data_IF_222780526558
#
_entry.id   IF_222780526558
#
_cell.length_a   1.000
_cell.length_b   1.000
_cell.length_c   1.000
_cell.angle_alpha   90.00
_cell.angle_beta   90.00
_cell.angle_gamma   90.00
#
_symmetry.space_group_name_H-M   'P 1'
#
loop_
_entity.id
_entity.type
_entity.pdbx_description
1 polymer ?
#
# COMPACT_ATOMS: atom_id res chain seq x y z
N UNK A 1 6.13 -5.67 -8.23
CA UNK A 1 5.81 -6.23 -7.36
C UNK A 1 4.37 -6.96 -6.77
N UNK A 2 3.08 -6.89 -7.73
CA UNK A 2 2.02 -8.39 -7.60
C UNK A 2 2.65 -9.31 -8.00
N UNK A 3 2.95 -9.75 -9.03
CA UNK A 3 3.39 -10.54 -10.14
C UNK A 3 4.26 -11.93 -9.15
N UNK A 4 5.49 -10.77 -8.30
CA UNK A 4 6.03 -11.56 -7.36
C UNK A 4 5.65 -12.12 -6.26
N UNK A 5 4.92 -11.18 -5.17
CA UNK A 5 3.64 -11.54 -4.68
C UNK A 5 3.22 -12.63 -4.55
N UNK A 6 2.14 -12.44 -5.91
CA UNK A 6 1.14 -13.55 -6.37
C UNK A 6 2.18 -15.00 -6.58
N UNK A 7 3.18 -15.11 -7.12
CA UNK A 7 4.05 -16.23 -7.62
C UNK A 7 4.36 -17.21 -6.20
N UNK A 8 4.91 -16.10 -4.60
CA UNK A 8 5.23 -16.61 -3.55
C UNK A 8 3.59 -17.03 -3.17
N UNK A 9 2.87 -16.20 -2.95
CA UNK A 9 1.36 -16.58 -2.53
C UNK A 9 0.99 -18.21 -2.95
N UNK A 10 1.36 -18.69 -4.21
CA UNK A 10 1.12 -19.70 -5.45
C UNK A 10 1.92 -20.73 -4.84
N UNK A 11 3.34 -20.66 -4.83
CA UNK A 11 4.44 -21.27 -4.08
C UNK A 11 4.55 -21.62 -3.05
N UNK A 12 3.87 -20.76 -2.06
CA UNK A 12 4.36 -21.22 -0.34
C UNK A 12 2.55 -20.81 -0.04
N UNK A 13 2.09 -21.82 0.38
CA UNK A 13 0.74 -21.68 1.34
C UNK A 13 0.15 -21.26 2.62
N UNK A 14 1.40 -21.09 3.15
CA UNK A 14 1.65 -21.05 4.39
C UNK A 14 0.72 -19.32 5.53
N UNK A 15 1.06 -18.55 4.11
CA UNK A 15 0.17 -17.15 3.94
C UNK A 15 -1.27 -17.12 4.13
N UNK A 16 -1.26 -17.89 2.44
CA UNK A 16 -3.09 -18.72 2.51
C UNK A 16 -3.45 -19.37 3.62
N UNK A 17 -3.19 -20.38 4.29
CA UNK A 17 -3.61 -21.05 5.41
C UNK A 17 -4.48 -19.90 6.57
N UNK A 18 -3.80 -18.96 6.67
CA UNK A 18 -3.74 -18.07 8.07
C UNK A 18 -4.87 -16.65 7.29
N UNK A 19 -4.58 -16.24 5.87
CA UNK A 19 -5.11 -15.21 5.70
C UNK A 19 -6.01 -15.33 4.22
N UNK A 20 -6.77 -14.68 4.08
CA UNK A 20 -7.22 -14.27 3.10
C UNK A 20 -6.81 -13.22 2.19
N UNK A 21 -5.90 -13.40 0.55
CA UNK A 21 -5.63 -12.26 -0.19
C UNK A 21 -6.43 -11.69 -0.99
N UNK A 22 -6.40 -10.40 -1.14
CA UNK A 22 -7.52 -9.78 -2.06
C UNK A 22 -6.53 -8.96 -2.71
N UNK A 23 -5.95 -9.39 -3.94
CA UNK A 23 -4.83 -8.59 -4.73
C UNK A 23 -5.57 -8.25 -5.60
N UNK A 24 -5.68 -6.71 -6.25
CA UNK A 24 -5.60 -6.15 -7.62
C UNK A 24 -4.30 -5.47 -8.44
N UNK A 25 -3.82 -6.74 -9.02
CA UNK A 25 -2.64 -5.72 -9.83
C UNK A 25 -2.43 -4.73 -10.45
N UNK A 26 -3.57 -4.42 -11.01
CA UNK A 26 -3.53 -2.78 -11.69
C UNK A 26 -4.56 -2.33 -11.39
N UNK A 27 -4.64 -1.13 -10.46
CA UNK A 27 -6.02 -0.23 -10.22
C UNK A 27 -6.43 0.43 -11.62
N UNK A 28 -5.33 0.63 -12.38
CA UNK A 28 -5.69 1.86 -13.48
C UNK A 28 -5.77 1.24 -14.55
N UNK A 29 -6.06 -0.18 -15.42
CA UNK A 29 -5.87 -0.37 -16.58
C UNK A 29 -5.71 0.39 -17.84
N UNK A 30 -7.07 1.81 -17.82
CA UNK A 30 -7.00 2.55 -18.57
C UNK A 30 -5.73 3.37 -18.73
N UNK A 31 -5.50 4.25 -17.59
CA UNK A 31 -4.22 5.05 -17.81
C UNK A 31 -3.21 4.39 -18.32
N UNK A 32 -2.79 3.04 -17.69
CA UNK A 32 -1.26 2.54 -17.90
C UNK A 32 -1.58 1.66 -19.46
N UNK A 33 -2.78 1.28 -20.40
CA UNK A 33 -3.21 1.52 -21.39
C UNK A 33 -2.33 2.48 -22.42
N UNK A 34 -3.14 4.33 -22.07
CA UNK A 34 -2.90 5.17 -22.64
C UNK A 34 -1.53 5.90 -22.37
N UNK A 35 -0.71 5.49 -21.21
CA UNK A 35 0.68 5.56 -21.16
C UNK A 35 0.77 7.00 -19.64
N UNK A 36 -0.65 6.90 -19.47
CA UNK A 36 -0.68 8.32 -18.28
C UNK A 36 0.33 7.99 -17.30
N UNK A 37 1.01 9.21 -16.25
CA UNK A 37 1.74 8.67 -15.00
C UNK A 37 0.58 9.13 -13.87
N UNK A 38 -0.04 9.60 -13.99
CA UNK A 38 -1.62 9.57 -12.74
C UNK A 38 -2.77 9.59 -12.64
N UNK A 39 -3.63 9.71 -13.86
CA UNK A 39 -4.65 9.65 -13.91
C UNK A 39 -5.61 8.41 -14.87
N UNK A 40 -6.82 8.47 -14.28
CA UNK A 40 -7.31 6.96 -15.16
C UNK A 40 -7.89 8.33 -16.07
N UNK A 41 -8.46 7.01 -17.48
CA UNK A 41 -9.28 7.83 -18.53
C UNK A 41 -10.09 9.32 -18.84
N UNK A 42 -10.26 9.08 -17.45
CA UNK A 42 -12.07 10.20 -17.15
C UNK A 42 -10.57 11.11 -16.65
N UNK A 43 -9.58 11.37 -16.09
CA UNK A 43 -8.51 12.26 -16.02
C UNK A 43 -8.63 12.59 -14.18
N UNK A 44 -9.15 11.35 -13.48
CA UNK A 44 -9.27 11.19 -12.45
C UNK A 44 -7.55 10.72 -11.34
N UNK A 45 -7.29 11.38 -10.44
CA UNK A 45 -6.02 10.46 -9.72
C UNK A 45 -6.88 10.08 -8.77
N UNK A 46 -7.05 8.52 -9.12
CA UNK A 46 -7.48 7.80 -8.52
C UNK A 46 -7.14 7.52 -6.49
N UNK A 47 -5.90 8.09 -6.14
CA UNK A 47 -5.77 8.42 -5.12
C UNK A 47 -5.31 9.40 -4.17
N UNK A 48 -6.92 10.40 -4.60
CA UNK A 48 -7.32 11.25 -4.56
C UNK A 48 -9.02 11.20 -4.25
N UNK A 49 -9.71 10.17 -4.54
CA UNK A 49 -11.03 9.82 -4.77
C UNK A 49 -11.63 8.87 -3.88
N UNK A 50 -10.72 8.84 -2.32
CA UNK A 50 -11.04 7.62 -1.69
C UNK A 50 -12.35 8.23 -0.53
N UNK A 51 -12.20 9.27 -0.56
CA UNK A 51 -13.02 10.62 0.48
C UNK A 51 -13.67 11.80 -0.49
N UNK A 52 -14.55 12.53 0.13
CA UNK A 52 -14.85 13.80 -0.76
C UNK A 52 -14.04 14.40 -0.55
N UNK A 53 -13.66 15.41 -1.82
CA UNK A 53 -12.18 15.58 -2.10
C UNK A 53 -12.80 17.03 -3.10
N UNK A 54 -12.11 17.95 -3.13
CA UNK A 54 -12.80 19.20 -4.17
C UNK A 54 -14.24 18.79 -3.31
N UNK A 55 -15.20 19.74 -4.43
CA UNK A 55 -16.60 20.91 -4.37
C UNK A 55 -17.60 19.20 -4.42
N UNK A 56 -17.10 17.67 -4.40
CA UNK A 56 -17.73 16.48 -5.03
C UNK A 56 -17.73 15.54 -3.57
N UNK A 57 -18.39 14.65 -3.57
CA UNK A 57 -18.35 13.07 -3.31
C UNK A 57 -17.74 12.11 -3.50
N UNK A 58 -16.68 12.01 -3.36
CA UNK A 58 -15.97 11.12 -4.03
C UNK A 58 -16.13 8.90 -3.17
N UNK A 59 -15.71 8.34 -3.98
CA UNK A 59 -15.70 7.77 -5.49
C UNK A 59 -16.99 7.94 -6.08
N UNK A 60 -16.72 8.13 -7.23
CA UNK A 60 -18.42 8.02 -8.08
C UNK A 60 -17.62 7.00 -9.70
N UNK A 61 -19.35 6.33 -9.90
CA UNK A 61 -19.13 5.13 -10.84
C UNK A 61 -18.59 6.11 -12.53
N UNK A 62 -19.16 7.30 -12.13
CA UNK A 62 -19.11 8.24 -13.76
C UNK A 62 -17.32 8.55 -13.54
N UNK A 63 -16.27 8.88 -12.46
CA UNK A 63 -15.19 9.68 -12.46
C UNK A 63 -14.53 8.86 -12.07
N UNK A 64 -14.33 7.77 -10.92
CA UNK A 64 -13.64 6.62 -10.25
C UNK A 64 -14.31 5.62 -10.06
N UNK A 65 -14.78 4.68 -11.19
CA UNK A 65 -15.63 3.57 -10.82
C UNK A 65 -14.68 2.51 -10.41
N UNK A 66 -13.39 2.60 -10.49
CA UNK A 66 -12.24 1.46 -10.27
C UNK A 66 -12.26 1.68 -8.22
N UNK A 67 -11.89 2.75 -7.77
CA UNK A 67 -12.10 2.71 -6.23
C UNK A 67 -13.43 2.74 -6.16
N UNK A 68 -14.57 3.59 -6.65
CA UNK A 68 -15.95 2.70 -6.67
C UNK A 68 -15.91 1.07 -6.37
N UNK A 69 -15.95 0.29 -7.31
CA UNK A 69 -15.91 -0.78 -6.50
C UNK A 69 -14.50 -1.69 -5.93
N UNK A 70 -13.76 -1.12 -5.87
CA UNK A 70 -12.67 -1.91 -4.80
C UNK A 70 -13.11 -1.17 -3.58
N UNK A 71 -13.78 -0.34 -3.01
CA UNK A 71 -13.82 0.03 -1.54
C UNK A 71 -15.17 -0.20 -1.28
N UNK A 72 -15.98 -0.88 -2.69
CA UNK A 72 -17.19 -1.75 -2.09
C UNK A 72 -17.00 -2.68 -2.00
N UNK A 73 -15.66 -3.33 -2.50
CA UNK A 73 -15.43 -5.01 -1.88
C UNK A 73 -15.08 -4.73 -0.49
N UNK A 74 -14.21 -3.59 -0.20
CA UNK A 74 -13.62 -3.61 1.25
C UNK A 74 -14.42 -3.69 2.03
N UNK A 75 -15.59 -2.85 1.99
CA UNK A 75 -16.33 -3.05 2.70
C UNK A 75 -17.63 -3.86 3.28
N UNK A 76 -18.17 -4.89 1.90
CA UNK A 76 -18.41 -6.12 2.25
C UNK A 76 -17.66 -6.70 3.25
N UNK A 77 -16.18 -6.87 3.01
CA UNK A 77 -15.35 -8.09 3.62
C UNK A 77 -14.66 -7.25 4.26
N UNK A 78 -14.58 -6.57 4.55
CA UNK A 78 -13.44 -5.87 5.99
C UNK A 78 -11.96 -6.13 6.05
N UNK A 79 -11.40 -5.14 6.30
CA UNK A 79 -9.57 -4.78 5.89
C UNK A 79 -8.95 -5.13 7.30
N UNK A 80 -8.22 -6.09 7.35
CA UNK A 80 -7.25 -6.07 8.19
C UNK A 80 -5.70 -6.04 8.51
N UNK A 81 -4.88 -5.86 7.14
CA UNK A 81 -3.79 -5.19 6.28
C UNK A 81 -3.82 -4.61 4.95
N UNK A 82 -3.69 -3.28 5.27
CA UNK A 82 -3.86 -3.36 3.45
C UNK A 82 -2.46 -2.04 3.00
N UNK A 83 -2.16 -2.92 1.50
CA UNK A 83 -1.28 -1.82 1.20
C UNK A 83 -1.60 -1.23 -0.27
N UNK A 84 -1.35 -0.21 -0.50
CA UNK A 84 -1.54 0.43 -1.97
C UNK A 84 -0.18 0.72 -2.74
N UNK A 85 0.38 0.04 -3.65
CA UNK A 85 1.91 -0.09 -3.82
C UNK A 85 2.20 0.92 -5.07
N UNK A 86 3.15 1.59 -4.68
CA UNK A 86 3.42 2.94 -5.60
C UNK A 86 4.53 2.50 -6.22
N UNK A 87 5.12 3.95 -7.10
CA UNK A 87 6.26 3.91 -7.42
C UNK A 87 6.66 5.78 -7.28
N UNK A 88 7.70 5.77 -6.55
CA UNK A 88 8.22 7.54 -6.12
C UNK A 88 9.54 8.03 -7.03
N UNK A 89 9.05 9.22 -7.92
CA UNK A 89 9.81 10.15 -8.88
C UNK A 89 11.14 10.54 -8.17
N UNK A 90 11.34 10.79 -6.69
CA UNK A 90 12.17 11.79 -6.15
C UNK A 90 13.36 10.50 -5.22
N UNK A 91 12.44 10.29 -4.32
CA UNK A 91 13.21 9.27 -3.15
C UNK A 91 13.70 8.43 -3.67
N UNK A 92 15.20 7.77 -3.74
CA UNK A 92 15.99 6.63 -4.18
C UNK A 92 15.51 5.50 -2.64
N UNK A 93 14.54 5.38 -2.85
CA UNK A 93 14.47 3.90 -1.48
C UNK A 93 12.92 3.50 -1.81
N UNK A 94 12.79 2.42 -1.25
CA UNK A 94 11.60 1.80 -0.75
C UNK A 94 11.36 2.00 0.68
N UNK A 95 10.22 2.28 1.08
CA UNK A 95 9.63 3.36 2.38
C UNK A 95 7.82 2.97 2.73
N UNK A 96 7.49 2.84 3.35
CA UNK A 96 6.00 3.75 3.78
C UNK A 96 5.83 4.95 4.48
N UNK A 97 5.09 5.01 3.47
CA UNK A 97 4.26 6.45 3.77
C UNK A 97 2.53 5.79 4.90
N UNK A 98 2.88 6.26 5.98
CA UNK A 98 1.56 5.56 7.04
C UNK A 98 1.06 6.22 6.94
N UNK A 99 -0.12 6.54 7.86
CA UNK A 99 -1.52 6.80 8.20
C UNK A 99 -1.53 7.87 9.94
N UNK A 100 -0.42 8.08 10.02
CA UNK A 100 -0.08 8.62 11.77
C UNK A 100 -0.79 9.61 11.81
N UNK A 101 -1.30 10.38 10.80
CA UNK A 101 -1.92 11.70 10.89
C UNK A 101 -3.61 11.75 10.71
N UNK A 102 -3.90 10.58 10.52
CA UNK A 102 -5.88 9.99 10.51
C UNK A 102 -6.26 10.96 11.84
N UNK A 103 -7.53 11.22 11.37
CA UNK A 103 -8.12 11.69 12.55
C UNK A 103 -8.44 10.17 13.51
N UNK A 104 -8.42 10.56 14.69
CA UNK A 104 -8.83 9.51 15.69
C UNK A 104 -7.96 7.97 15.77
N UNK A 105 -6.68 8.41 14.97
CA UNK A 105 -5.66 7.24 15.29
C UNK A 105 -5.72 6.69 16.57
N UNK A 106 -5.69 5.58 16.67
CA UNK A 106 -5.07 4.65 17.89
C UNK A 106 -3.95 4.32 18.09
N UNK A 107 -3.32 3.99 19.64
CA UNK A 107 -1.98 4.20 19.68
C UNK A 107 -1.95 2.32 19.77
N UNK A 108 -2.41 1.76 19.76
CA UNK A 108 -2.73 0.59 18.96
C UNK A 108 -2.56 -0.03 17.29
N UNK A 109 -3.14 0.88 16.48
CA UNK A 109 -3.11 0.79 15.53
C UNK A 109 -1.43 1.18 15.03
N UNK A 110 -1.08 2.35 15.77
CA UNK A 110 0.45 2.99 16.04
C UNK A 110 1.07 1.35 15.96
N UNK A 111 1.07 0.75 16.98
CA UNK A 111 2.04 0.09 17.46
C UNK A 111 2.06 -1.38 16.63
N UNK A 112 1.18 -1.51 15.98
CA UNK A 112 0.65 -2.40 14.54
C UNK A 112 1.32 -1.92 13.45
N UNK A 113 1.63 -0.94 12.71
CA UNK A 113 2.07 -0.53 12.16
C UNK A 113 3.67 -0.55 12.07
N UNK A 114 4.07 0.17 13.45
CA UNK A 114 5.52 0.02 13.88
C UNK A 114 5.88 -1.64 13.21
N UNK A 115 5.27 -2.88 14.39
CA UNK A 115 5.60 -4.06 14.52
C UNK A 115 5.49 -4.59 12.66
N UNK A 116 4.79 -4.18 11.76
CA UNK A 116 4.59 -4.66 10.37
C UNK A 116 6.17 -3.77 10.07
N UNK A 117 6.44 -2.61 10.20
CA UNK A 117 7.39 -1.93 9.62
C UNK A 117 8.50 -2.56 9.93
N UNK A 118 8.59 -2.83 11.11
CA UNK A 118 9.95 -3.86 11.82
C UNK A 118 9.85 -5.72 10.92
N UNK A 119 9.19 -6.16 10.83
CA UNK A 119 8.80 -7.39 9.89
C UNK A 119 8.95 -7.30 8.76
N UNK A 120 8.76 -5.97 7.84
CA UNK A 120 9.34 -5.62 6.43
C UNK A 120 10.87 -5.03 6.45
N UNK A 121 11.43 -4.35 7.68
CA UNK A 121 12.94 -3.92 7.29
C UNK A 121 13.34 -5.26 7.30
N UNK A 122 13.40 -6.26 8.24
CA UNK A 122 13.84 -7.93 8.73
C UNK A 122 13.53 -8.86 7.30
N UNK A 123 12.31 -8.76 6.24
CA UNK A 123 12.22 -9.36 5.37
C UNK A 123 12.74 -9.31 4.15
N UNK A 124 13.48 -7.68 3.92
CA UNK A 124 13.77 -7.37 2.79
C UNK A 124 15.24 -6.47 2.66
N UNK A 125 16.18 -6.43 2.28
CA UNK A 125 17.69 -5.24 2.25
C UNK A 125 17.51 -4.36 1.58
N UNK A 126 16.13 -4.49 0.44
CA UNK A 126 15.36 -3.24 -0.30
C UNK A 126 14.73 -2.14 0.98
N UNK A 127 14.02 -2.61 1.51
CA UNK A 127 13.14 -2.02 2.28
C UNK A 127 14.23 -0.94 3.77
N UNK A 128 13.55 0.24 3.55
CA UNK A 128 14.56 0.83 5.38
C UNK A 128 13.21 2.02 5.40
N UNK A 129 13.90 2.80 6.77
CA UNK A 129 12.90 3.78 7.28
C UNK A 129 13.70 5.27 7.52
N UNK A 130 14.51 5.21 6.90
CA UNK A 130 15.37 6.97 7.12
C UNK A 130 15.01 7.36 6.34
N UNK A 131 14.60 7.10 4.76
CA UNK A 131 13.79 7.81 4.02
C UNK A 131 12.64 7.67 3.51
N UNK A 132 11.85 9.03 4.24
CA UNK A 132 10.51 8.68 3.12
C UNK A 132 9.73 10.16 3.13
N UNK A 133 8.12 10.17 2.96
CA UNK A 133 7.97 11.69 3.46
C UNK A 133 8.09 11.88 4.80
N UNK A 134 7.71 13.48 4.86
CA UNK A 134 7.03 13.90 6.30
C UNK A 134 6.08 13.60 6.53
N UNK A 135 6.16 13.47 7.89
CA UNK A 135 4.85 12.57 8.95
C UNK A 135 3.61 13.99 9.06
N UNK A 136 2.88 13.58 8.03
CA UNK A 136 1.48 14.55 8.81
C UNK A 136 1.09 14.88 10.17
N UNK A 137 0.78 16.09 10.03
CA UNK A 137 0.48 16.87 11.80
C UNK A 137 -0.85 15.40 12.21
N UNK A 138 -0.72 15.25 13.56
CA UNK A 138 -1.75 14.93 14.32
C UNK A 138 -3.46 15.26 14.02
N UNK A 139 -4.36 14.42 12.94
CA UNK A 139 -5.49 14.68 12.73
C UNK A 139 -5.52 15.02 11.33
N UNK A 140 -4.55 15.50 10.43
CA UNK A 140 -4.44 16.36 9.74
C UNK A 140 -4.27 15.53 8.26
N UNK A 141 -3.86 14.25 7.99
CA UNK A 141 -3.72 13.55 7.22
C UNK A 141 -5.07 13.38 6.21
N UNK A 142 -5.39 13.65 4.74
CA UNK A 142 -6.07 13.89 4.00
C UNK A 142 -6.72 12.31 3.81
N UNK A 143 -7.91 12.25 4.11
CA UNK A 143 -8.80 11.21 3.92
C UNK A 143 -9.03 10.93 2.38
N UNK A 144 -8.70 11.88 1.72
CA UNK A 144 -9.06 11.14 0.43
C UNK A 144 -8.29 10.46 -0.36
N UNK A 145 -6.82 10.27 0.57
CA UNK A 145 -5.45 9.60 0.10
C UNK A 145 -6.14 8.05 0.84
N UNK A 146 -5.70 7.04 -0.32
CA UNK A 146 -6.53 5.71 -0.15
C UNK A 146 -6.16 5.01 1.75
N UNK A 147 -4.15 5.40 1.74
CA UNK A 147 -4.22 4.48 3.20
C UNK A 147 -5.24 5.07 4.11
N UNK A 148 -4.52 6.61 4.13
CA UNK A 148 -5.15 7.56 5.25
C UNK A 148 -6.97 7.05 5.79
N UNK A 149 -7.70 6.53 4.34
CA UNK A 149 -9.22 6.31 4.48
C UNK A 149 -9.38 5.26 4.93
N UNK A 150 -8.51 3.81 4.65
CA UNK A 150 -8.44 2.57 4.87
C UNK A 150 -8.59 2.52 6.20
N UNK A 151 -7.33 2.96 6.68
CA UNK A 151 -7.03 2.92 8.59
C UNK A 151 -7.84 3.80 9.00
N UNK A 152 -8.38 4.58 8.59
CA UNK A 152 -9.51 5.77 9.40
C UNK A 152 -10.28 4.98 9.29
N UNK A 153 -11.34 4.21 8.06
CA UNK A 153 -12.54 3.39 7.92
C UNK A 153 -12.35 1.96 8.77
N UNK A 154 -11.49 1.04 8.77
CA UNK A 154 -11.58 -0.17 9.21
C UNK A 154 -10.28 -0.48 10.67
N UNK A 155 -10.11 0.94 10.85
CA UNK A 155 -8.71 0.77 12.10
C UNK A 155 -7.72 -0.41 11.71
N UNK A 156 -7.48 -0.78 10.49
CA UNK A 156 -6.41 -1.26 10.22
C UNK A 156 -4.74 -0.96 10.14
N UNK A 157 -3.97 -1.30 10.01
CA UNK A 157 -2.68 -1.03 9.41
C UNK A 157 -2.95 -0.94 7.75
N UNK A 158 -2.81 0.29 7.40
CA UNK A 158 -2.93 0.73 5.86
C UNK A 158 -1.78 2.02 5.19
N UNK A 159 -1.18 0.80 4.72
CA UNK A 159 0.39 1.79 3.99
C UNK A 159 0.74 2.08 2.78
N UNK A 160 0.84 3.40 2.41
CA UNK A 160 1.60 3.40 0.65
C UNK A 160 3.02 3.12 0.73
N UNK A 161 3.34 2.14 -0.29
CA UNK A 161 4.43 1.25 -0.39
C UNK A 161 4.98 2.01 -1.55
N UNK A 162 5.74 2.76 -1.23
CA UNK A 162 6.68 3.64 -2.34
C UNK A 162 7.52 2.35 -2.61
N UNK A 163 7.92 2.74 -4.33
CA UNK A 163 9.23 1.87 -4.47
C UNK A 163 9.85 2.86 -5.65
N UNK A 164 11.32 2.93 -5.54
CA UNK A 164 11.81 3.83 -6.65
C UNK A 164 11.78 4.36 -7.81
N UNK A 165 11.51 4.87 -8.70
CA UNK A 165 11.79 5.05 -10.25
C UNK A 165 13.36 5.35 -10.62
N UNK A 166 14.37 5.60 -9.83
CA UNK A 166 15.71 5.45 -9.47
C UNK A 166 16.51 3.80 -9.03
N UNK A 167 16.77 4.36 -7.90
CA UNK A 167 17.67 3.13 -7.52
C UNK A 167 17.68 3.19 -5.73
N UNK A 168 17.55 1.91 -4.75
CA UNK A 168 17.56 1.68 -3.39
C UNK A 168 18.95 2.31 -3.00
N UNK A 169 19.25 3.38 -2.35
CA UNK A 169 20.09 4.03 -2.13
C UNK A 169 21.13 3.10 -0.30
N UNK A 170 20.52 2.04 0.25
CA UNK A 170 20.80 1.43 0.78
C UNK A 170 21.65 -0.08 -0.09
N UNK A 171 20.91 -0.36 -0.84
CA UNK A 171 20.77 -1.26 -1.58
C UNK A 171 21.05 -1.03 -2.81
N UNK A 172 21.94 -0.60 -3.74
CA UNK A 172 22.30 -0.01 -5.12
C UNK A 172 22.34 -1.16 -6.37
N UNK A 173 21.90 -0.74 -7.53
CA UNK A 173 22.44 -1.69 -8.09
C UNK A 173 23.11 -0.96 -9.44
N UNK A 174 24.15 -0.21 -9.84
CA UNK A 174 24.47 0.55 -10.68
C UNK A 174 23.72 0.17 -12.09
N UNK A 175 23.92 -0.68 -12.19
CA UNK A 175 24.52 -1.38 -13.93
C UNK A 175 22.46 -1.29 -14.20
N UNK A 176 21.38 -1.71 -12.95
CA UNK A 176 19.95 -1.81 -13.43
C UNK A 176 19.12 -0.81 -12.70
N UNK A 177 19.98 -0.14 -11.53
CA UNK A 177 18.84 0.42 -10.71
C UNK A 177 17.62 -0.23 -10.04
N UNK A 178 16.53 0.54 -9.71
CA UNK A 178 15.88 -0.41 -9.48
C UNK A 178 15.27 -0.80 -10.48
N UNK A 179 14.28 -2.47 -10.77
CA UNK A 179 13.84 -3.09 -11.76
C UNK A 179 12.52 -3.87 -11.64
N UNK A 180 12.18 -4.51 -12.42
CA UNK A 180 11.19 -5.48 -12.51
C UNK A 180 11.28 -6.88 -11.56
N UNK A 181 12.48 -6.76 -11.49
CA UNK A 181 13.06 -8.62 -10.63
C UNK A 181 13.08 -8.09 -9.83
N UNK A 182 13.96 -6.54 -8.52
CA UNK A 182 13.79 -6.33 -7.34
C UNK A 182 12.28 -6.20 -7.32
N UNK A 183 11.45 -5.60 -7.92
CA UNK A 183 10.13 -4.78 -7.41
C UNK A 183 9.40 -6.76 -7.50
N UNK A 184 9.66 -7.80 -8.03
CA UNK A 184 8.96 -8.99 -7.88
C UNK A 184 9.92 -9.61 -6.71
N UNK A 185 10.88 -9.51 -6.28
CA UNK A 185 11.64 -9.69 -5.04
C UNK A 185 11.05 -8.94 -3.96
N UNK A 186 11.01 -7.99 -3.77
CA UNK A 186 10.33 -7.05 -2.87
C UNK A 186 8.71 -7.38 -2.80
N UNK A 187 7.81 -7.95 -3.55
CA UNK A 187 6.42 -8.40 -3.10
C UNK A 187 6.77 -9.84 -2.85
N UNK A 188 7.67 -10.86 -3.01
CA UNK A 188 7.98 -12.29 -2.17
C UNK A 188 8.41 -11.72 -0.94
N UNK A 189 9.10 -10.42 -0.37
CA UNK A 189 9.65 -10.57 0.82
C UNK A 189 8.51 -10.13 2.16
N UNK A 190 7.33 -9.36 1.08
CA UNK A 190 6.23 -9.17 1.70
C UNK A 190 5.67 -9.59 2.21
N UNK A 191 5.63 -11.03 1.56
CA UNK A 191 4.48 -12.69 2.01
C UNK A 191 5.25 -12.97 3.40
N UNK A 192 7.00 -12.76 3.33
CA UNK A 192 7.68 -12.72 4.56
C UNK A 192 7.61 -12.11 5.93
N UNK A 193 6.85 -10.66 5.89
CA UNK A 193 6.51 -9.74 6.81
C UNK A 193 5.32 -9.96 6.82
N UNK A 194 4.17 -10.32 6.08
CA UNK A 194 2.83 -10.70 6.88
C UNK A 194 3.06 -12.13 7.55
N UNK A 195 3.60 -12.68 7.43
CA UNK A 195 3.99 -14.37 7.85
C UNK A 195 4.45 -13.47 9.21
N UNK A 196 5.08 -12.91 9.45
CA UNK A 196 5.56 -12.82 10.58
C UNK A 196 4.54 -11.41 11.22
N UNK A 197 3.66 -11.15 10.96
CA UNK A 197 2.60 -9.78 10.77
C UNK A 197 1.29 -10.33 11.93
N UNK A 198 0.94 -11.24 10.94
CA UNK A 198 -0.51 -11.89 11.41
C UNK A 198 -0.17 -12.50 12.57
N UNK A 199 0.35 -12.79 13.35
CA UNK A 199 0.54 -13.38 14.93
C UNK A 199 0.23 -12.05 15.51
N UNK A 200 0.50 -10.98 15.11
CA UNK A 200 0.00 -9.79 16.12
C UNK A 200 -1.28 -8.78 15.83
N UNK A 201 -2.10 -9.60 14.54
CA UNK A 201 -3.45 -9.25 14.25
C UNK A 201 -4.12 -10.39 15.51
N UNK A 202 -4.52 -9.34 16.44
CA UNK A 202 -5.48 -10.26 18.05
C UNK A 202 -6.87 -10.92 17.08
N UNK A 203 -6.42 -12.20 17.17
CA UNK A 203 -7.49 -12.95 16.95
C UNK A 203 -8.85 -13.09 18.52
N UNK A 204 -9.52 -12.20 18.74
CA UNK A 204 -10.63 -12.42 19.63
C UNK A 204 -11.04 -13.58 18.98
N UNK A 205 -11.13 -15.01 19.62
CA UNK A 205 -11.88 -15.76 19.11
C UNK A 205 -13.09 -15.65 20.69
#
# INVERSE_FOLDING_TARGET
FAEGLLDRLLTDSRALARATFRVVPNMNPDGAIKGHLRTNAGGANLNREWAPTGDYIAPTLERSPEVAAVLSKMDEVGVDLFLDIHGDEETPANFFAGFEGIPGVSEEQLAQFFLFREAMTSSSPDFQTELGYSLDEPGEANLAVCNNQIAHRFGCVAVTFEQPFKDCWNNPDPVRGWSPERAMRLGSDTVTAVLEFIPSLARVE
#
